data_IF_497065909521
#
_entry.id   IF_497065909521
#
_cell.length_a   1.000
_cell.length_b   1.000
_cell.length_c   1.000
_cell.angle_alpha   90.00
_cell.angle_beta   90.00
_cell.angle_gamma   90.00
#
_symmetry.space_group_name_H-M   'P 1'
#
loop_
_entity.id
_entity.type
_entity.pdbx_description
1 polymer ?
#
# COMPACT_ATOMS: atom_id res chain seq x y z
N UNK A 1 40.72 11.20 39.06
CA UNK A 1 40.60 10.16 39.41
C UNK A 1 39.09 10.59 38.75
N UNK A 2 39.03 9.56 37.77
CA UNK A 2 37.73 10.06 37.06
C UNK A 2 36.45 9.40 38.28
N UNK A 3 35.80 10.12 37.32
CA UNK A 3 34.32 9.45 37.79
C UNK A 3 33.30 10.08 36.39
N UNK A 4 33.06 9.29 35.25
CA UNK A 4 32.11 9.50 34.46
C UNK A 4 30.87 9.02 35.04
N UNK A 5 30.21 9.84 34.69
CA UNK A 5 28.59 9.34 35.24
C UNK A 5 27.07 9.47 34.07
N UNK A 6 27.64 9.39 32.87
CA UNK A 6 26.58 9.07 32.12
C UNK A 6 24.93 8.28 33.00
N UNK A 7 23.91 8.97 33.14
CA UNK A 7 22.84 8.33 33.43
C UNK A 7 21.52 9.02 33.13
N UNK A 8 21.28 9.80 31.57
CA UNK A 8 20.18 10.23 31.37
C UNK A 8 19.15 9.60 31.73
N UNK A 9 18.01 8.93 31.84
CA UNK A 9 17.31 7.38 31.19
C UNK A 9 15.92 8.13 30.82
N UNK A 10 15.96 7.36 29.54
CA UNK A 10 14.99 7.16 28.91
C UNK A 10 14.25 8.16 27.67
N UNK A 11 14.97 8.68 27.00
CA UNK A 11 14.12 8.95 25.77
C UNK A 11 13.83 7.41 25.24
N UNK A 12 12.30 7.65 25.57
CA UNK A 12 11.53 6.98 24.46
C UNK A 12 11.68 7.40 23.01
N UNK A 13 11.98 6.59 22.48
CA UNK A 13 11.75 6.75 20.93
C UNK A 13 10.63 7.40 20.35
N UNK A 14 10.10 8.12 20.65
CA UNK A 14 8.98 9.31 19.96
C UNK A 14 10.05 8.81 17.98
N UNK A 15 9.42 7.80 17.63
CA UNK A 15 10.04 8.09 16.30
C UNK A 15 9.30 8.75 14.82
N UNK A 16 10.04 9.57 14.52
CA UNK A 16 8.83 10.73 13.86
C UNK A 16 8.41 9.72 12.27
N UNK A 17 6.59 9.89 12.12
CA UNK A 17 5.94 9.48 11.70
C UNK A 17 6.31 9.61 10.27
N UNK A 18 7.25 10.60 9.84
CA UNK A 18 7.65 10.56 8.83
C UNK A 18 9.17 9.78 7.95
N UNK A 19 9.72 8.89 8.72
CA UNK A 19 10.17 7.87 8.37
C UNK A 19 9.72 7.33 7.79
N UNK A 20 8.66 7.08 7.91
CA UNK A 20 7.39 5.65 7.34
C UNK A 20 7.19 6.24 5.93
N UNK A 21 6.80 7.46 5.65
CA UNK A 21 6.90 8.24 4.73
C UNK A 21 8.03 8.18 3.52
N UNK A 22 9.24 8.07 3.60
CA UNK A 22 10.01 7.81 2.78
C UNK A 22 10.08 6.80 2.05
N UNK A 23 9.21 5.68 1.99
CA UNK A 23 9.86 4.91 1.34
C UNK A 23 7.99 4.43 0.70
N UNK A 24 7.69 4.10 -0.80
CA UNK A 24 7.06 3.74 -1.55
C UNK A 24 6.79 2.41 -2.24
N UNK A 25 5.65 2.47 -2.58
CA UNK A 25 5.57 1.55 -3.53
C UNK A 25 5.30 2.24 -4.87
N UNK A 26 5.76 2.50 -5.72
CA UNK A 26 5.06 2.89 -7.00
C UNK A 26 5.27 2.52 -8.47
N UNK A 27 4.07 1.98 -8.52
CA UNK A 27 3.49 1.01 -9.55
C UNK A 27 2.56 2.04 -10.14
N UNK A 28 2.42 2.10 -11.84
CA UNK A 28 1.26 2.51 -13.02
C UNK A 28 0.20 1.55 -12.19
N UNK A 29 -0.91 1.66 -12.52
CA UNK A 29 -2.19 0.73 -12.94
C UNK A 29 -1.89 -0.82 -13.85
N UNK A 30 -0.82 -0.95 -14.64
CA UNK A 30 -0.43 -1.67 -15.86
C UNK A 30 0.65 -2.42 -14.40
N UNK A 31 1.41 -2.25 -14.43
CA UNK A 31 2.40 -3.01 -13.48
C UNK A 31 1.92 -3.08 -12.73
N UNK A 32 1.20 -2.99 -11.75
CA UNK A 32 0.35 -3.36 -10.43
C UNK A 32 -0.34 -4.50 -10.76
N UNK A 33 -0.91 -4.54 -11.81
CA UNK A 33 -1.86 -5.74 -12.31
C UNK A 33 -0.99 -7.04 -12.66
N UNK A 34 0.03 -6.44 -13.40
CA UNK A 34 1.27 -7.80 -13.67
C UNK A 34 2.18 -8.46 -12.32
N UNK A 35 2.52 -7.60 -11.87
CA UNK A 35 3.34 -8.09 -10.40
C UNK A 35 2.12 -9.11 -9.61
N UNK A 36 1.13 -8.26 -9.22
CA UNK A 36 -0.25 -9.21 -8.84
C UNK A 36 -0.08 -10.79 -9.51
N UNK A 37 0.03 -10.81 -10.42
CA UNK A 37 0.15 -11.87 -11.09
C UNK A 37 1.29 -12.99 -10.83
N UNK A 38 2.33 -11.65 -10.82
CA UNK A 38 3.66 -12.68 -10.69
C UNK A 38 3.74 -13.12 -9.14
N UNK A 39 3.44 -12.05 -8.41
CA UNK A 39 3.18 -12.84 -6.64
C UNK A 39 2.21 -13.91 -6.89
N UNK A 40 1.08 -13.98 -7.27
CA UNK A 40 0.08 -15.32 -7.12
C UNK A 40 0.84 -16.69 -7.86
N UNK A 41 1.58 -16.43 -9.28
CA UNK A 41 2.43 -17.43 -9.59
C UNK A 41 3.36 -17.94 -8.72
N UNK A 42 4.11 -16.80 -7.97
CA UNK A 42 5.55 -17.31 -7.27
C UNK A 42 4.78 -17.74 -5.53
N UNK A 43 3.15 -17.99 -5.70
CA UNK A 43 3.08 -18.11 -3.86
C UNK A 43 2.86 -17.41 -2.90
N UNK A 44 3.37 -15.99 -3.51
CA UNK A 44 3.49 -14.81 -2.46
C UNK A 44 1.64 -14.94 -2.05
N UNK A 45 1.26 -14.38 -2.74
CA UNK A 45 -0.87 -13.88 -2.81
C UNK A 45 -1.40 -15.57 -2.95
N UNK A 46 -2.48 -15.33 -2.62
CA UNK A 46 -3.41 -16.32 -2.65
C UNK A 46 -4.40 -15.55 -3.55
N UNK A 47 -5.30 -16.77 -4.19
CA UNK A 47 -6.27 -16.18 -4.96
C UNK A 47 -7.14 -14.84 -5.12
N UNK A 48 -7.50 -14.74 -3.35
CA UNK A 48 -8.87 -13.86 -2.76
C UNK A 48 -7.28 -12.56 -2.37
N UNK A 49 -6.38 -12.50 -2.13
CA UNK A 49 -5.60 -11.51 -2.54
C UNK A 49 -4.56 -11.13 -3.45
N UNK A 50 -4.05 -12.27 -4.50
CA UNK A 50 -4.50 -11.32 -5.96
C UNK A 50 -5.40 -10.72 -6.77
N UNK A 51 -6.91 -11.66 -6.68
CA UNK A 51 -7.96 -10.89 -6.85
C UNK A 51 -7.99 -9.45 -6.81
N UNK A 52 -7.87 -9.21 -5.60
CA UNK A 52 -8.16 -7.94 -4.28
C UNK A 52 -6.94 -7.05 -5.04
N UNK A 53 -5.71 -7.32 -5.37
CA UNK A 53 -4.77 -6.44 -5.49
C UNK A 53 -4.88 -6.27 -6.99
N UNK A 54 -4.71 -7.15 -8.00
CA UNK A 54 -4.48 -7.19 -9.16
C UNK A 54 -6.16 -6.29 -10.33
N UNK A 55 -7.08 -6.02 -9.32
CA UNK A 55 -8.30 -5.26 -9.68
C UNK A 55 -8.07 -3.94 -9.78
N UNK A 56 -7.80 -3.34 -10.73
CA UNK A 56 -7.48 -2.08 -11.22
C UNK A 56 -8.22 -1.36 -12.08
N UNK A 57 -9.27 0.23 -11.77
CA UNK A 57 -10.45 0.18 -12.07
C UNK A 57 -9.89 0.76 -13.56
N UNK A 58 -8.71 1.62 -13.78
CA UNK A 58 -7.95 2.27 -15.00
C UNK A 58 -7.94 1.41 -15.79
N UNK A 59 -7.73 -0.20 -15.80
CA UNK A 59 -7.59 -1.24 -16.96
C UNK A 59 -9.33 -1.81 -17.47
N UNK A 60 -10.24 -1.04 -16.31
CA UNK A 60 -11.61 -1.92 -16.89
C UNK A 60 -12.35 -1.26 -18.62
N UNK A 61 -12.60 -2.30 -19.34
CA UNK A 61 -13.27 -1.17 -20.45
C UNK A 61 -14.23 -0.59 -19.92
N UNK A 62 -15.33 -0.83 -19.29
CA UNK A 62 -16.59 0.09 -18.53
C UNK A 62 -16.27 1.11 -17.96
N UNK A 63 -14.80 1.79 -17.72
CA UNK A 63 -14.75 2.49 -16.63
C UNK A 63 -15.04 4.02 -17.22
N UNK A 64 -15.18 4.36 -18.30
CA UNK A 64 -15.87 5.38 -18.65
C UNK A 64 -17.40 5.41 -18.51
N UNK A 65 -18.25 4.47 -18.70
CA UNK A 65 -19.76 4.56 -18.20
C UNK A 65 -20.12 4.10 -16.70
N UNK A 66 -18.89 3.90 -16.01
CA UNK A 66 -19.04 3.37 -14.50
C UNK A 66 -18.42 4.75 -13.57
N UNK A 67 -17.00 4.63 -13.08
CA UNK A 67 -16.37 5.50 -12.61
C UNK A 67 -16.82 6.51 -13.30
N UNK A 68 -15.62 6.81 -14.50
CA UNK A 68 -16.18 7.82 -15.27
C UNK A 68 -17.08 8.76 -15.23
N UNK A 69 -18.43 8.09 -15.61
CA UNK A 69 -19.35 8.46 -15.45
C UNK A 69 -19.99 9.42 -13.99
N UNK A 70 -19.51 8.94 -12.80
CA UNK A 70 -20.04 9.40 -11.13
C UNK A 70 -18.50 10.50 -11.38
N UNK A 71 -17.57 10.54 -11.86
CA UNK A 71 -16.87 11.31 -11.16
C UNK A 71 -16.22 12.26 -12.22
N UNK A 72 -16.43 12.05 -13.49
CA UNK A 72 -16.19 12.79 -14.74
C UNK A 72 -14.53 12.59 -14.84
N UNK A 73 -13.77 11.76 -14.16
CA UNK A 73 -12.15 11.21 -14.48
C UNK A 73 -12.22 10.49 -15.53
N UNK A 74 -11.03 10.57 -16.07
CA UNK A 74 -10.26 9.61 -17.01
C UNK A 74 -9.41 8.73 -16.80
N UNK A 75 -9.90 7.13 -17.04
CA UNK A 75 -8.75 6.32 -16.88
C UNK A 75 -7.36 6.83 -16.92
N UNK A 76 -5.61 6.34 -15.93
CA UNK A 76 -4.93 6.74 -15.35
C UNK A 76 -4.24 5.30 -15.50
N UNK A 77 -4.04 4.44 -16.77
CA UNK A 77 -3.37 3.56 -16.14
C UNK A 77 -2.19 3.30 -16.35
N UNK A 78 -1.55 4.33 -16.58
CA UNK A 78 0.44 4.38 -16.99
C UNK A 78 0.64 6.06 -16.05
N UNK A 79 -0.65 6.13 -15.19
CA UNK A 79 -0.06 6.94 -13.80
C UNK A 79 0.53 6.42 -12.96
N UNK A 80 1.82 6.55 -12.33
CA UNK A 80 2.15 6.08 -10.96
C UNK A 80 1.73 6.19 -9.60
N UNK A 81 1.29 5.27 -8.98
CA UNK A 81 0.90 5.33 -7.85
C UNK A 81 1.23 5.00 -6.48
N UNK A 82 1.39 5.44 -5.58
CA UNK A 82 1.92 4.84 -4.18
C UNK A 82 0.97 3.54 -4.07
N UNK A 83 0.88 2.52 -3.91
CA UNK A 83 0.13 1.76 -3.77
C UNK A 83 0.06 1.04 -2.20
N UNK A 84 1.36 0.90 -1.72
CA UNK A 84 1.52 1.23 -0.27
C UNK A 84 0.52 2.00 0.36
N UNK A 85 0.47 3.24 0.28
CA UNK A 85 0.14 4.09 1.14
C UNK A 85 -1.78 4.10 0.81
N UNK A 86 -2.28 3.82 -0.63
CA UNK A 86 -3.24 3.53 -0.97
C UNK A 86 -4.16 1.91 -0.13
N UNK A 87 -2.79 1.02 -0.24
CA UNK A 87 -3.74 0.22 0.90
C UNK A 87 -3.77 -0.06 2.41
N UNK A 88 -2.69 0.90 2.90
CA UNK A 88 -2.79 1.51 3.91
C UNK A 88 -3.93 1.87 4.56
N UNK A 89 -4.73 3.05 3.59
CA UNK A 89 -5.65 3.72 3.64
C UNK A 89 -7.00 2.72 3.86
N UNK A 90 -6.70 2.00 2.46
CA UNK A 90 -8.16 1.00 2.50
C UNK A 90 -8.35 -0.05 4.18
N UNK A 91 -7.09 -0.23 4.67
CA UNK A 91 -6.98 -1.39 5.78
C UNK A 91 -7.46 0.21 7.02
N UNK A 92 -7.12 0.73 6.74
CA UNK A 92 -7.41 2.22 8.11
C UNK A 92 -9.20 2.07 8.10
N UNK A 93 -9.21 2.12 6.53
CA UNK A 93 -11.21 2.39 6.47
C UNK A 93 -11.70 0.81 7.02
N UNK A 94 -11.11 -0.02 6.19
CA UNK A 94 -11.98 -1.18 6.68
C UNK A 94 -12.11 -1.64 8.02
N UNK A 95 -10.96 -1.18 9.09
CA UNK A 95 -10.89 -1.63 10.68
C UNK A 95 -12.09 -0.70 11.24
N UNK A 96 -12.55 0.74 10.97
CA UNK A 96 -13.03 1.64 11.73
C UNK A 96 -14.37 1.45 10.88
N UNK A 97 -14.92 0.42 10.40
CA UNK A 97 -16.21 0.46 9.97
C UNK A 97 -16.93 -0.43 11.41
N UNK A 98 -18.13 0.25 11.06
CA UNK A 98 -19.22 -0.54 12.61
C UNK A 98 -19.32 -1.90 12.54
N UNK A 99 -19.38 -2.78 11.49
CA UNK A 99 -19.22 -4.11 11.53
C UNK A 99 -17.80 -4.55 10.60
N UNK A 100 -16.81 -4.98 11.09
CA UNK A 100 -15.53 -5.35 10.34
C UNK A 100 -15.58 -6.92 10.25
N UNK A 101 -15.37 -6.58 8.64
CA UNK A 101 -14.91 -7.64 8.07
C UNK A 101 -13.35 -8.26 8.51
N UNK A 102 -13.10 -9.19 9.26
CA UNK A 102 -11.70 -9.97 9.75
C UNK A 102 -11.47 -10.46 8.65
N UNK A 103 -11.90 -11.36 8.10
CA UNK A 103 -10.98 -11.97 7.20
C UNK A 103 -10.78 -10.95 5.78
N UNK A 104 -11.52 -10.21 5.41
CA UNK A 104 -10.94 -9.20 4.73
C UNK A 104 -10.05 -8.33 4.93
N UNK A 105 -10.26 -8.01 6.42
CA UNK A 105 -8.68 -6.95 6.91
C UNK A 105 -7.28 -8.11 6.62
N UNK A 106 -7.77 -9.50 7.16
CA UNK A 106 -6.44 -10.48 7.30
C UNK A 106 -5.88 -9.96 5.81
N UNK A 107 -7.15 -10.67 5.15
CA UNK A 107 -5.81 -10.23 3.33
C UNK A 107 -5.32 -8.67 3.03
N UNK A 108 -5.91 -8.03 3.42
CA UNK A 108 -5.37 -6.46 3.29
C UNK A 108 -4.15 -5.88 3.84
N UNK A 109 -3.69 -6.82 5.06
CA UNK A 109 -2.80 -7.01 6.08
C UNK A 109 -1.84 -7.29 5.19
N UNK A 110 -2.20 -8.98 4.55
CA UNK A 110 -1.14 -9.60 4.13
C UNK A 110 -0.74 -9.00 2.70
N UNK A 111 -1.25 -7.85 2.24
CA UNK A 111 -0.88 -7.26 1.06
C UNK A 111 -0.38 -6.09 1.65
N UNK A 112 -0.85 -5.19 2.62
CA UNK A 112 0.31 -4.39 3.06
C UNK A 112 1.52 -4.92 3.51
N UNK A 113 1.56 -6.18 4.16
CA UNK A 113 3.34 -6.40 4.32
C UNK A 113 4.02 -6.93 3.54
N UNK A 114 3.29 -7.34 1.94
CA UNK A 114 4.01 -7.36 0.84
C UNK A 114 4.34 -6.82 -0.08
N UNK A 115 3.51 -5.47 -0.36
CA UNK A 115 4.15 -3.95 -0.48
C UNK A 115 5.01 -3.61 0.34
N UNK A 116 5.00 -3.41 1.71
CA UNK A 116 6.49 -2.62 2.06
C UNK A 116 7.53 -3.48 2.19
N UNK A 117 7.45 -4.34 1.99
CA UNK A 117 8.99 -5.69 1.07
C UNK A 117 9.52 -4.99 0.25
N UNK A 118 8.18 -4.73 -0.98
CA UNK A 118 8.65 -4.12 -2.09
C UNK A 118 9.09 -2.91 -2.01
N UNK A 119 8.99 -1.85 -1.37
CA UNK A 119 8.65 -0.87 -1.36
C UNK A 119 10.42 0.02 -1.16
N UNK A 120 10.17 0.68 -1.90
CA UNK A 120 12.11 0.97 -2.29
C UNK A 120 11.94 2.93 -1.54
N UNK A 121 13.06 3.25 -1.18
CA UNK A 121 13.01 4.38 -0.74
C UNK A 121 12.76 5.65 -2.25
N UNK A 122 11.94 6.62 -1.95
CA UNK A 122 11.73 7.13 -2.64
C UNK A 122 12.28 8.81 -2.90
N UNK A 123 13.12 8.49 -4.27
CA UNK A 123 13.91 9.72 -4.83
C UNK A 123 13.42 10.45 -5.26
N UNK A 124 13.56 11.25 -4.24
CA UNK A 124 12.92 12.78 -4.69
C UNK A 124 13.53 13.33 -6.09
N UNK A 125 11.91 13.38 -6.88
CA UNK A 125 12.37 14.25 -8.50
C UNK A 125 13.30 15.63 -8.34
N UNK A 126 14.09 15.31 -9.37
CA UNK A 126 15.05 16.65 -9.39
C UNK A 126 14.23 17.87 -9.53
#
# INVERSE_FOLDING_TARGET
MAIDEDAEPGAVSAWPATALSALGCWYTPREMAELGLDLRLCGVLNDVEYALLAFQADLHPDFATTVGALTGERPMPDRPRDYLALWQQRLAFERRRREPDHTLIQHILRIVMVLRRLAAPVHPAP
#
